data_IF_993081496417
#
_entry.id   IF_993081496417
#
_cell.length_a   1.000
_cell.length_b   1.000
_cell.length_c   1.000
_cell.angle_alpha   90.00
_cell.angle_beta   90.00
_cell.angle_gamma   90.00
#
_symmetry.space_group_name_H-M   'P 1'
#
loop_
_entity.id
_entity.type
_entity.pdbx_description
1 polymer ?
#
# COMPACT_ATOMS: atom_id res chain seq x y z
N UNK A 1 31.13 -59.71 2.14
CA UNK A 1 31.52 -58.17 2.02
C UNK A 1 30.45 -57.19 1.83
N UNK A 2 29.72 -56.64 3.04
CA UNK A 2 28.79 -55.74 2.65
C UNK A 2 29.77 -54.40 2.70
N UNK A 3 29.85 -53.91 1.61
CA UNK A 3 30.43 -52.41 0.94
C UNK A 3 30.06 -51.29 2.42
N UNK A 4 31.21 -50.84 2.92
CA UNK A 4 30.68 -49.61 3.91
C UNK A 4 29.99 -48.97 3.56
N UNK A 5 29.91 -48.58 2.18
CA UNK A 5 29.04 -47.65 1.14
C UNK A 5 27.45 -48.19 1.46
N UNK A 6 27.11 -49.36 1.36
CA UNK A 6 25.89 -49.79 1.65
C UNK A 6 25.51 -49.23 3.22
N UNK A 7 26.26 -50.03 3.70
CA UNK A 7 25.81 -49.57 5.63
C UNK A 7 25.64 -48.15 5.56
N UNK A 8 26.37 -47.53 4.81
CA UNK A 8 26.03 -45.79 5.13
C UNK A 8 25.36 -45.05 4.06
N UNK A 9 24.89 -45.72 2.98
CA UNK A 9 23.09 -45.75 2.61
C UNK A 9 22.26 -45.98 3.22
N UNK A 10 21.86 -47.41 4.42
CA UNK A 10 21.30 -47.47 5.24
C UNK A 10 20.98 -46.44 6.12
N UNK A 11 21.97 -46.00 6.91
CA UNK A 11 22.05 -45.28 8.00
C UNK A 11 21.50 -43.89 7.57
N UNK A 12 21.81 -43.46 6.54
CA UNK A 12 21.18 -42.44 5.54
C UNK A 12 19.90 -42.35 5.49
N UNK A 13 19.44 -43.47 4.89
CA UNK A 13 17.74 -43.82 4.42
C UNK A 13 16.53 -44.04 6.41
N UNK A 14 17.63 -44.12 7.14
CA UNK A 14 16.97 -43.86 8.45
C UNK A 14 17.21 -42.56 9.51
N UNK A 15 17.67 -41.57 8.37
CA UNK A 15 17.64 -40.55 9.05
C UNK A 15 19.15 -40.60 10.26
N UNK A 16 19.98 -41.32 10.03
CA UNK A 16 20.42 -41.25 11.16
C UNK A 16 22.44 -40.92 10.68
N UNK A 17 22.38 -39.39 10.03
CA UNK A 17 23.09 -38.78 9.40
C UNK A 17 24.82 -38.56 10.48
N UNK A 18 24.52 -38.47 11.46
CA UNK A 18 25.48 -38.31 12.58
C UNK A 18 26.66 -39.77 12.44
N UNK A 19 25.59 -40.91 12.60
CA UNK A 19 26.22 -42.00 12.60
C UNK A 19 26.66 -42.53 10.86
N UNK A 20 26.03 -42.19 10.38
CA UNK A 20 26.86 -41.97 8.77
C UNK A 20 28.61 -41.18 8.86
N UNK A 21 28.24 -40.28 9.25
CA UNK A 21 29.48 -39.51 9.08
C UNK A 21 30.52 -40.14 10.28
N UNK A 22 29.95 -40.93 11.08
CA UNK A 22 31.31 -41.55 12.51
C UNK A 22 31.54 -43.04 11.21
N UNK A 23 30.99 -43.71 11.07
CA UNK A 23 30.99 -44.99 10.08
C UNK A 23 32.00 -44.41 9.06
N UNK A 24 31.88 -43.42 8.43
CA UNK A 24 33.15 -42.75 7.45
C UNK A 24 34.15 -42.17 7.78
N UNK A 25 34.15 -42.19 8.66
CA UNK A 25 35.46 -41.40 9.54
C UNK A 25 36.15 -42.49 9.83
N UNK A 26 35.66 -43.43 10.81
CA UNK A 26 36.60 -44.71 11.41
C UNK A 26 36.22 -45.29 10.34
N UNK A 27 35.95 -45.95 9.04
CA UNK A 27 36.06 -47.10 8.32
C UNK A 27 37.28 -46.51 7.19
N UNK A 28 36.90 -45.45 6.58
CA UNK A 28 37.92 -44.70 5.63
C UNK A 28 39.17 -43.80 6.49
N UNK A 29 39.32 -43.77 7.51
CA UNK A 29 40.50 -43.06 8.12
C UNK A 29 40.49 -41.76 7.96
N UNK A 30 39.71 -40.90 7.07
CA UNK A 30 39.36 -39.70 7.12
C UNK A 30 38.99 -38.50 8.15
N UNK A 31 39.45 -37.31 7.86
CA UNK A 31 38.90 -36.22 8.50
C UNK A 31 37.11 -35.98 8.64
N UNK A 32 37.04 -35.89 10.07
CA UNK A 32 35.56 -35.59 10.59
C UNK A 32 34.64 -34.47 9.31
N UNK A 33 35.15 -33.14 8.79
CA UNK A 33 35.11 -32.86 7.94
C UNK A 33 34.83 -33.18 6.00
N UNK A 34 35.81 -34.14 6.08
CA UNK A 34 35.71 -35.25 4.74
C UNK A 34 34.35 -35.79 4.80
N UNK A 35 34.65 -36.58 5.64
CA UNK A 35 33.82 -37.30 6.03
C UNK A 35 32.39 -36.85 5.93
N UNK A 36 31.96 -35.79 6.29
CA UNK A 36 31.13 -34.71 6.48
C UNK A 36 30.66 -34.53 4.71
N UNK A 37 31.59 -34.06 4.31
CA UNK A 37 31.95 -33.55 2.25
C UNK A 37 31.49 -34.60 1.36
N UNK A 38 31.44 -35.63 1.87
CA UNK A 38 31.74 -37.28 1.48
C UNK A 38 30.03 -37.71 1.64
N UNK A 39 29.44 -37.85 3.18
CA UNK A 39 28.12 -38.15 3.00
C UNK A 39 26.84 -36.92 2.13
N UNK A 40 27.36 -35.49 2.48
CA UNK A 40 26.60 -34.69 2.09
C UNK A 40 27.14 -34.52 0.23
N UNK A 41 27.67 -34.88 -0.24
CA UNK A 41 27.70 -35.33 -1.82
C UNK A 41 27.13 -36.83 -1.99
N UNK A 42 27.03 -37.78 -1.05
CA UNK A 42 26.22 -38.81 -1.41
C UNK A 42 24.97 -38.76 -1.39
N UNK A 43 24.78 -37.64 -0.40
CA UNK A 43 23.12 -37.11 -0.23
C UNK A 43 22.90 -36.62 -1.39
N UNK A 44 23.46 -35.77 -2.39
CA UNK A 44 23.34 -35.04 -3.42
C UNK A 44 23.23 -36.31 -4.62
N UNK A 45 23.77 -37.50 -4.81
CA UNK A 45 23.97 -37.96 -5.66
C UNK A 45 23.05 -39.57 -6.06
N UNK A 46 22.44 -39.68 -3.95
CA UNK A 46 21.41 -40.10 -4.08
C UNK A 46 19.87 -39.29 -4.26
N UNK A 47 19.92 -38.12 -4.82
CA UNK A 47 19.23 -36.97 -4.86
C UNK A 47 18.58 -38.08 -6.26
N UNK A 48 17.80 -39.01 -6.57
CA UNK A 48 17.04 -39.92 -7.47
C UNK A 48 15.75 -39.47 -6.79
N UNK A 49 15.37 -38.26 -6.21
CA UNK A 49 14.08 -37.82 -5.94
C UNK A 49 12.95 -37.39 -7.06
N UNK A 50 13.83 -37.29 -8.43
CA UNK A 50 13.13 -37.93 -9.55
C UNK A 50 12.04 -38.64 -9.26
N UNK A 51 11.52 -39.33 -8.62
CA UNK A 51 9.91 -39.89 -8.57
C UNK A 51 8.70 -38.84 -8.49
N UNK A 52 9.10 -38.20 -7.61
CA UNK A 52 8.23 -37.34 -6.62
C UNK A 52 8.05 -36.05 -7.94
N UNK A 53 8.60 -35.87 -8.02
CA UNK A 53 8.98 -34.12 -9.17
C UNK A 53 7.42 -34.40 -9.88
N UNK A 54 7.15 -35.38 -10.16
CA UNK A 54 5.49 -35.56 -10.64
C UNK A 54 4.39 -35.76 -10.40
N UNK A 55 4.54 -35.91 -9.22
CA UNK A 55 3.21 -35.36 -7.82
C UNK A 55 2.44 -34.09 -7.71
N UNK A 56 1.70 -34.02 -8.67
CA UNK A 56 0.86 -32.38 -8.74
C UNK A 56 0.03 -32.27 -7.55
N UNK A 57 -0.25 -33.22 -6.78
CA UNK A 57 -1.15 -33.28 -5.69
C UNK A 57 -1.47 -34.63 -4.71
N UNK A 58 -1.68 -34.28 -3.31
CA UNK A 58 -1.98 -35.55 -2.80
C UNK A 58 -3.55 -35.01 -2.07
N UNK A 59 -4.17 -36.42 -1.49
CA UNK A 59 -4.77 -36.23 -0.23
C UNK A 59 -5.01 -37.09 0.47
N UNK A 60 -4.94 -36.97 2.20
CA UNK A 60 -4.76 -37.70 2.50
C UNK A 60 -6.08 -38.45 3.75
N UNK A 61 -6.38 -39.14 3.73
CA UNK A 61 -7.71 -39.46 4.85
C UNK A 61 -7.53 -40.17 6.24
N UNK A 62 -7.90 -39.46 7.01
CA UNK A 62 -7.83 -40.15 8.73
C UNK A 62 -8.83 -40.62 9.44
N UNK A 63 -8.48 -42.18 9.68
CA UNK A 63 -9.12 -42.54 10.68
C UNK A 63 -8.49 -43.07 12.14
N UNK A 64 -9.58 -42.40 13.32
CA UNK A 64 -8.91 -42.29 14.12
C UNK A 64 -7.50 -41.99 14.71
N UNK A 65 -7.10 -40.68 14.19
CA UNK A 65 -5.67 -39.73 13.94
C UNK A 65 -5.12 -40.99 13.11
N UNK A 66 -5.24 -41.97 12.43
CA UNK A 66 -4.27 -42.58 11.18
C UNK A 66 -4.70 -42.44 10.02
N UNK A 67 -3.67 -42.36 9.16
CA UNK A 67 -4.10 -42.25 7.76
C UNK A 67 -4.23 -43.67 7.25
N UNK A 68 -5.17 -43.70 6.66
CA UNK A 68 -5.77 -45.13 6.47
C UNK A 68 -5.96 -45.14 4.89
N UNK A 69 -6.15 -44.45 3.70
CA UNK A 69 -5.94 -43.81 2.68
C UNK A 69 -5.60 -42.82 2.12
N UNK A 70 -4.17 -42.81 0.99
CA UNK A 70 -3.82 -41.77 0.53
C UNK A 70 -3.84 -41.82 -0.89
N UNK A 71 -4.46 -40.97 -1.59
CA UNK A 71 -4.27 -40.79 -2.97
C UNK A 71 -3.33 -39.43 -3.90
N UNK A 72 -2.82 -39.55 -4.95
CA UNK A 72 -2.29 -38.93 -5.34
C UNK A 72 -2.09 -38.83 -6.65
N UNK A 73 -1.82 -37.52 -7.19
CA UNK A 73 -2.13 -37.38 -9.02
C UNK A 73 -1.04 -37.37 -9.48
N UNK A 74 -0.52 -37.91 -10.32
CA UNK A 74 0.93 -37.40 -10.91
C UNK A 74 0.64 -37.49 -12.75
N UNK A 75 1.45 -37.56 -13.73
CA UNK A 75 1.69 -37.10 -14.93
C UNK A 75 0.71 -38.24 -15.89
N UNK A 76 0.27 -39.54 -15.32
CA UNK A 76 -0.41 -40.48 -15.55
C UNK A 76 -1.95 -40.72 -15.37
N UNK A 77 -2.38 -40.08 -14.25
CA UNK A 77 -3.78 -39.93 -13.71
C UNK A 77 -3.09 -40.35 -11.96
N UNK A 78 -4.69 -40.29 -11.53
CA UNK A 78 -5.13 -40.69 -10.16
C UNK A 78 -4.56 -41.64 -9.88
N UNK A 79 -3.88 -42.03 -8.44
CA UNK A 79 -3.05 -43.11 -7.65
C UNK A 79 -3.67 -43.27 -6.58
N UNK A 80 -3.59 -44.31 -5.62
CA UNK A 80 -4.01 -44.91 -4.53
C UNK A 80 -2.55 -45.31 -4.20
N UNK A 81 -1.87 -45.13 -3.33
CA UNK A 81 -0.93 -45.26 -2.32
C UNK A 81 -0.75 -46.62 -1.41
N UNK A 82 -0.29 -47.35 -1.79
CA UNK A 82 -0.53 -48.65 -0.94
C UNK A 82 -0.05 -48.19 0.90
N UNK A 83 -0.10 -48.77 1.71
CA UNK A 83 0.43 -48.52 2.84
C UNK A 83 1.39 -49.12 3.26
N UNK A 84 2.61 -48.18 3.68
CA UNK A 84 3.65 -48.07 3.97
C UNK A 84 4.51 -48.50 2.13
N UNK A 85 4.35 -48.35 1.49
CA UNK A 85 5.03 -47.93 0.20
C UNK A 85 6.05 -46.79 0.58
N UNK A 86 7.18 -46.52 -0.45
CA UNK A 86 7.81 -45.73 -0.90
C UNK A 86 6.96 -44.32 -0.45
N UNK A 87 6.23 -44.61 -1.43
CA UNK A 87 4.99 -43.11 -1.72
C UNK A 87 4.34 -42.81 -0.68
N UNK A 88 3.70 -43.73 0.15
CA UNK A 88 3.17 -43.28 1.20
C UNK A 88 4.26 -42.35 2.31
N UNK A 89 5.32 -43.24 2.55
CA UNK A 89 5.88 -42.80 3.59
C UNK A 89 6.61 -41.20 3.01
N UNK A 90 6.90 -41.14 1.91
CA UNK A 90 7.08 -39.84 1.65
C UNK A 90 6.08 -38.67 1.40
N UNK A 91 4.84 -38.76 0.58
CA UNK A 91 3.43 -37.77 1.17
C UNK A 91 3.08 -37.70 2.77
N UNK A 92 3.62 -39.03 3.46
CA UNK A 92 3.28 -38.73 5.52
C UNK A 92 4.64 -37.61 5.55
N UNK A 93 5.71 -37.92 4.76
CA UNK A 93 6.83 -37.36 5.84
C UNK A 93 6.84 -35.54 5.06
N UNK A 94 6.48 -35.66 4.01
CA UNK A 94 6.02 -34.32 3.35
C UNK A 94 5.07 -33.39 4.08
N UNK A 95 3.54 -34.05 3.98
CA UNK A 95 2.89 -33.79 4.90
C UNK A 95 2.72 -33.66 6.26
N UNK A 96 4.14 -34.58 7.06
CA UNK A 96 4.76 -33.87 7.87
C UNK A 96 5.08 -32.60 8.48
N UNK A 97 6.18 -32.07 7.74
CA UNK A 97 6.84 -31.30 6.81
C UNK A 97 6.04 -29.81 6.62
N UNK A 98 4.71 -29.70 5.78
CA UNK A 98 4.14 -28.57 5.68
C UNK A 98 3.14 -28.55 7.15
N UNK A 99 2.85 -29.88 7.35
CA UNK A 99 1.86 -29.93 8.70
C UNK A 99 2.04 -28.69 10.02
N UNK A 100 2.44 -28.24 10.20
CA UNK A 100 2.64 -27.01 11.13
C UNK A 100 1.89 -25.57 10.60
N UNK A 101 1.15 -25.89 9.30
CA UNK A 101 0.35 -24.48 8.99
C UNK A 101 -0.75 -24.32 8.02
N UNK A 102 -0.91 -25.90 7.21
CA UNK A 102 -1.98 -26.15 6.35
C UNK A 102 -3.20 -26.98 5.85
N UNK A 103 -3.34 -27.74 6.82
CA UNK A 103 -4.65 -28.25 6.60
C UNK A 103 -6.07 -27.30 6.83
N UNK A 104 -6.70 -27.17 5.68
CA UNK A 104 -8.39 -26.68 5.40
C UNK A 104 -8.77 -25.66 4.77
N UNK A 105 -7.47 -24.80 4.18
CA UNK A 105 -8.19 -23.21 3.52
C UNK A 105 -7.87 -23.39 2.08
N UNK A 106 -6.86 -24.45 1.08
CA UNK A 106 -6.65 -24.31 0.18
C UNK A 106 -7.06 -23.86 -1.41
N UNK A 107 -8.65 -23.77 -1.26
CA UNK A 107 -9.45 -23.55 -2.30
C UNK A 107 -10.32 -22.52 -2.30
N UNK A 108 -10.68 -22.58 -1.32
CA UNK A 108 -11.80 -20.66 -1.03
C UNK A 108 -10.80 -19.37 -0.58
N UNK A 109 -9.50 -19.80 0.19
CA UNK A 109 -8.48 -19.26 0.42
C UNK A 109 -7.86 -18.59 -0.85
N UNK A 110 -7.48 -19.31 -1.93
CA UNK A 110 -6.35 -18.59 -2.77
C UNK A 110 -7.31 -17.97 -3.71
N UNK A 111 -8.46 -18.55 -3.76
CA UNK A 111 -9.44 -17.27 -4.72
C UNK A 111 -9.92 -16.18 -4.47
N UNK A 112 -9.75 -15.57 -2.80
CA UNK A 112 -9.58 -14.74 -2.03
C UNK A 112 -9.15 -13.87 -2.54
N UNK A 113 -7.44 -14.52 -2.11
CA UNK A 113 -6.21 -14.15 -2.39
C UNK A 113 -6.18 -13.59 -3.94
N UNK A 114 -6.33 -13.83 -4.66
CA UNK A 114 -6.38 -14.04 -6.21
C UNK A 114 -7.32 -12.46 -6.54
N UNK A 115 -8.63 -12.48 -6.13
CA UNK A 115 -9.34 -12.04 -6.10
C UNK A 115 -9.03 -10.62 -5.22
N UNK A 116 -8.48 -10.65 -4.50
CA UNK A 116 -7.77 -9.46 -3.71
C UNK A 116 -6.43 -8.94 -4.28
N UNK A 117 -5.98 -9.42 -4.85
CA UNK A 117 -4.91 -9.04 -5.86
C UNK A 117 -5.07 -8.70 -7.00
N UNK A 118 -6.20 -9.32 -7.94
CA UNK A 118 -6.81 -8.37 -9.22
C UNK A 118 -6.98 -6.94 -8.60
N UNK A 119 -7.97 -6.88 -7.98
CA UNK A 119 -9.01 -6.07 -7.05
C UNK A 119 -7.78 -4.66 -6.25
N UNK A 120 -6.59 -5.12 -6.08
CA UNK A 120 -5.93 -4.13 -5.26
C UNK A 120 -4.84 -3.59 -6.40
N UNK A 121 -4.31 -4.38 -7.07
CA UNK A 121 -3.78 -3.77 -8.50
C UNK A 121 -4.54 -3.03 -9.21
N UNK A 122 -5.94 -3.24 -9.67
CA UNK A 122 -6.71 -2.51 -10.08
C UNK A 122 -6.82 -0.70 -9.52
N UNK A 123 -7.28 -1.05 -8.28
CA UNK A 123 -7.46 0.28 -7.24
C UNK A 123 -6.42 0.72 -7.42
N UNK A 124 -4.96 0.39 -7.29
CA UNK A 124 -3.33 1.18 -6.69
C UNK A 124 -3.20 1.88 -8.76
N UNK A 125 -3.95 1.21 -9.50
CA UNK A 125 -4.28 2.42 -11.03
C UNK A 125 -5.19 3.43 -10.99
N UNK A 126 -6.05 2.94 -10.65
CA UNK A 126 -6.93 4.04 -10.30
C UNK A 126 -7.11 4.91 -10.07
N UNK A 127 -6.33 5.01 -8.61
CA UNK A 127 -5.71 5.78 -7.60
C UNK A 127 -4.51 6.67 -7.96
N UNK A 128 -3.65 6.27 -9.12
CA UNK A 128 -2.70 6.19 -9.82
C UNK A 128 -3.29 7.58 -10.73
N UNK A 129 -4.08 7.47 -11.42
CA UNK A 129 -4.86 8.11 -12.66
C UNK A 129 -5.62 9.34 -12.36
N UNK A 130 -6.29 8.90 -11.08
CA UNK A 130 -6.76 9.92 -9.90
C UNK A 130 -5.93 10.84 -9.58
N UNK A 131 -5.23 10.45 -9.23
CA UNK A 131 -4.20 11.76 -8.79
C UNK A 131 -3.77 12.31 -9.42
N UNK A 132 -3.26 11.43 -10.95
CA UNK A 132 -2.61 12.53 -11.88
C UNK A 132 -3.57 13.76 -12.93
N UNK A 133 -4.97 13.11 -12.60
CA UNK A 133 -5.99 13.87 -13.17
C UNK A 133 -6.26 15.31 -11.92
N UNK A 134 -6.13 15.05 -11.14
CA UNK A 134 -6.11 16.11 -9.72
C UNK A 134 -5.04 17.12 -9.91
N UNK A 135 -3.71 16.34 -10.68
CA UNK A 135 -2.80 17.14 -10.07
C UNK A 135 -2.80 17.92 -11.56
N UNK A 136 -2.89 17.50 -12.67
CA UNK A 136 -3.58 17.93 -14.48
C UNK A 136 -4.82 18.86 -14.19
N UNK A 137 -5.66 18.93 -13.54
CA UNK A 137 -6.73 20.37 -13.01
C UNK A 137 -6.36 21.07 -12.13
N UNK A 138 -5.30 20.74 -11.25
CA UNK A 138 -4.78 21.97 -10.03
C UNK A 138 -3.95 22.70 -10.89
N UNK A 139 -3.12 21.71 -11.74
CA UNK A 139 -2.09 22.71 -12.29
C UNK A 139 -2.46 23.28 -13.44
N UNK A 140 -4.17 23.19 -14.22
CA UNK A 140 -4.19 24.01 -15.27
C UNK A 140 -4.83 25.03 -14.27
N UNK A 141 -5.47 24.60 -13.37
CA UNK A 141 -6.38 25.97 -12.31
C UNK A 141 -5.54 26.98 -11.51
N UNK A 142 -4.27 26.32 -11.73
CA UNK A 142 -3.25 27.50 -11.05
C UNK A 142 -2.34 28.55 -11.87
N UNK A 143 -2.38 27.74 -12.97
CA UNK A 143 -1.58 28.78 -14.46
C UNK A 143 -2.63 29.41 -15.20
N UNK A 144 -4.14 28.80 -15.28
CA UNK A 144 -4.34 29.62 -16.31
C UNK A 144 -5.16 30.97 -16.00
N UNK A 145 -5.45 31.27 -14.56
CA UNK A 145 -5.45 32.32 -13.93
C UNK A 145 -4.69 33.29 -14.07
N UNK A 146 -3.17 32.92 -14.01
CA UNK A 146 -2.43 33.82 -13.50
C UNK A 146 -2.09 34.38 -15.18
N UNK A 147 -2.36 33.75 -16.23
CA UNK A 147 -2.72 34.25 -17.70
C UNK A 147 -3.23 34.82 -18.28
N UNK A 148 -4.94 34.52 -17.68
CA UNK A 148 -6.17 35.34 -18.35
C UNK A 148 -6.86 36.31 -17.13
N UNK A 149 -6.13 36.36 -16.37
CA UNK A 149 -6.95 37.52 -15.28
C UNK A 149 -8.48 37.16 -14.57
N UNK A 150 -8.39 36.01 -14.54
CA UNK A 150 -9.80 35.19 -14.37
C UNK A 150 -9.99 34.75 -12.36
N UNK A 151 -11.69 35.23 -12.62
CA UNK A 151 -12.03 35.20 -10.71
C UNK A 151 -11.77 33.45 -10.44
N UNK A 152 -10.69 32.62 -10.32
CA UNK A 152 -10.83 31.27 -10.22
C UNK A 152 -10.10 30.80 -8.61
N UNK A 153 -10.11 31.75 -7.59
CA UNK A 153 -10.01 31.70 -6.17
C UNK A 153 -11.16 31.76 -5.23
N UNK A 154 -12.48 32.67 -5.72
CA UNK A 154 -13.65 32.49 -5.12
C UNK A 154 -15.01 31.80 -5.62
N UNK A 155 -16.00 31.56 -5.28
CA UNK A 155 -17.17 31.14 -5.01
C UNK A 155 -16.83 29.57 -5.50
N UNK A 156 -17.63 29.02 -6.49
CA UNK A 156 -17.87 27.56 -6.90
C UNK A 156 -16.39 26.97 -7.47
N UNK A 157 -15.71 28.16 -7.97
CA UNK A 157 -14.10 27.63 -8.21
C UNK A 157 -13.52 27.62 -7.50
N UNK A 158 -13.16 27.93 -6.59
CA UNK A 158 -12.52 27.88 -5.18
C UNK A 158 -13.56 26.50 -4.16
N UNK A 159 -14.42 26.69 -4.25
CA UNK A 159 -14.68 25.25 -3.69
C UNK A 159 -14.31 23.96 -4.57
N UNK A 160 -14.38 24.13 -5.79
CA UNK A 160 -13.97 22.87 -6.83
C UNK A 160 -12.33 22.80 -6.23
N UNK A 161 -11.26 23.84 -6.53
CA UNK A 161 -10.25 23.93 -5.76
C UNK A 161 -10.13 23.20 -4.19
N UNK A 162 -10.51 23.54 -3.33
CA UNK A 162 -10.69 22.88 -2.17
C UNK A 162 -11.18 21.56 -2.20
N UNK A 163 -12.16 20.79 -2.81
CA UNK A 163 -12.57 19.59 -2.96
C UNK A 163 -11.23 18.89 -4.13
N UNK A 164 -11.20 19.49 -5.16
CA UNK A 164 -10.10 18.70 -5.68
C UNK A 164 -8.55 18.71 -4.83
N UNK A 165 -8.31 19.52 -4.19
CA UNK A 165 -7.30 19.11 -3.35
C UNK A 165 -7.42 18.54 -2.10
N UNK A 166 -8.68 17.83 -1.77
CA UNK A 166 -8.59 17.44 -0.57
C UNK A 166 -8.59 15.63 -1.27
N UNK A 167 -9.37 15.95 -2.69
CA UNK A 167 -9.85 14.25 -2.64
C UNK A 167 -7.97 13.70 -3.54
N UNK A 168 -7.28 14.86 -4.11
CA UNK A 168 -5.80 14.34 -4.35
C UNK A 168 -5.06 13.87 -2.85
N UNK A 169 -5.40 14.55 -2.05
CA UNK A 169 -4.41 14.32 -0.55
C UNK A 169 -5.07 12.91 0.01
N UNK A 170 -6.40 12.76 -0.32
CA UNK A 170 -6.96 11.13 0.04
C UNK A 170 -6.40 9.95 -0.88
N UNK A 171 -6.11 10.86 -2.09
CA UNK A 171 -5.61 9.59 -3.23
C UNK A 171 -4.11 9.43 -2.80
N UNK A 172 -3.33 10.49 -2.36
CA UNK A 172 -1.89 10.01 -1.84
C UNK A 172 -1.98 9.14 -0.65
N UNK A 173 -2.64 9.12 0.26
CA UNK A 173 -2.33 8.96 1.31
C UNK A 173 -2.95 7.54 1.06
N UNK A 174 -3.73 7.24 0.41
CA UNK A 174 -3.79 5.75 -0.16
C UNK A 174 -2.72 5.06 -0.79
N UNK A 175 -2.04 5.79 -1.82
CA UNK A 175 -0.58 5.35 -2.26
C UNK A 175 0.67 5.50 -1.41
N UNK A 176 0.33 6.05 -0.35
CA UNK A 176 1.52 5.92 1.06
C UNK A 176 1.31 4.66 2.01
N UNK A 177 -0.07 4.15 1.90
CA UNK A 177 -0.09 3.09 2.45
C UNK A 177 -0.16 2.22 1.79
N UNK A 178 -0.26 2.03 0.49
CA UNK A 178 0.55 0.97 -0.53
C UNK A 178 1.67 0.67 -0.61
N UNK A 179 2.26 1.63 -0.50
CA UNK A 179 3.98 1.86 -0.38
C UNK A 179 4.53 1.21 0.54
N UNK A 180 3.62 1.81 1.78
CA UNK A 180 4.28 0.90 3.47
C UNK A 180 4.12 -0.13 2.90
N UNK A 181 3.34 -0.76 2.19
CA UNK A 181 3.05 -2.69 2.87
C UNK A 181 3.95 -3.27 1.38
N UNK A 182 4.59 -2.55 0.96
CA UNK A 182 5.43 -3.21 -0.05
C UNK A 182 6.98 -3.52 0.87
N UNK A 183 6.75 -5.12 0.75
CA UNK A 183 7.71 -5.65 1.33
C UNK A 183 9.48 -5.57 0.62
N UNK A 184 9.43 -4.74 -0.40
CA UNK A 184 10.97 -5.10 -1.18
C UNK A 184 11.75 -3.63 -0.88
N UNK A 185 11.50 -3.33 0.16
CA UNK A 185 11.66 -1.36 0.70
C UNK A 185 13.02 -2.03 2.00
N UNK A 186 13.78 -0.81 1.74
CA UNK A 186 14.86 -1.37 3.40
C UNK A 186 13.42 -0.62 4.65
N UNK A 187 13.31 -0.80 5.67
CA UNK A 187 12.51 0.03 6.71
C UNK A 187 12.06 0.87 7.08
N UNK A 188 13.35 1.42 6.70
CA UNK A 188 13.43 3.39 7.16
C UNK A 188 12.47 3.73 5.88
N UNK A 189 12.87 3.45 5.07
CA UNK A 189 11.85 3.73 3.10
C UNK A 189 10.68 3.46 3.71
N UNK A 190 10.17 2.89 4.49
CA UNK A 190 8.91 2.72 4.85
C UNK A 190 7.85 3.93 5.93
N UNK A 191 9.04 3.83 6.90
CA UNK A 191 8.54 4.73 7.88
C UNK A 191 8.09 6.70 7.27
N UNK A 192 8.99 6.71 6.03
CA UNK A 192 8.83 8.08 5.43
C UNK A 192 7.30 8.14 4.77
N UNK A 193 6.74 6.79 4.32
CA UNK A 193 5.80 6.79 3.63
C UNK A 193 4.40 6.63 4.64
N UNK A 194 4.90 6.14 5.96
CA UNK A 194 3.98 6.24 7.50
C UNK A 194 3.56 7.85 7.75
N UNK A 195 4.77 8.52 7.77
CA UNK A 195 4.91 9.45 8.34
C UNK A 195 4.09 10.36 7.46
N UNK A 196 3.95 10.54 6.16
CA UNK A 196 3.58 11.28 5.23
C UNK A 196 2.03 11.05 4.86
N UNK A 197 1.87 10.11 5.19
CA UNK A 197 0.50 9.18 5.09
C UNK A 197 -0.36 9.67 6.27
N UNK A 198 -0.04 9.48 7.21
CA UNK A 198 -0.53 9.94 8.50
C UNK A 198 -0.72 11.74 8.44
N UNK A 199 0.12 12.44 7.97
CA UNK A 199 -0.09 13.82 7.54
C UNK A 199 -0.88 14.25 7.11
N UNK A 200 -0.84 13.51 5.81
CA UNK A 200 -1.92 13.71 4.71
C UNK A 200 -3.88 13.18 5.35
N UNK A 201 -3.68 12.57 5.78
CA UNK A 201 -5.00 12.05 6.64
C UNK A 201 -5.32 12.78 7.37
N UNK A 202 -4.56 14.02 8.25
CA UNK A 202 -4.81 14.85 9.09
C UNK A 202 -5.25 16.00 8.89
N UNK A 203 -4.55 16.14 7.58
CA UNK A 203 -5.01 17.44 6.50
C UNK A 203 -6.35 17.31 6.07
N UNK A 204 -6.70 15.87 5.51
CA UNK A 204 -7.75 15.37 5.03
C UNK A 204 -9.04 15.48 5.91
N UNK A 205 -8.41 15.15 6.86
CA UNK A 205 -9.92 15.43 8.60
C UNK A 205 -10.27 16.61 8.52
N UNK A 206 -8.99 17.66 9.32
CA UNK A 206 -9.06 19.13 9.14
C UNK A 206 -10.03 19.82 7.73
N UNK A 207 -9.35 19.48 6.86
CA UNK A 207 -10.58 20.44 5.58
C UNK A 207 -11.92 19.62 5.45
N UNK A 208 -11.54 18.44 5.20
CA UNK A 208 -13.01 17.88 4.95
C UNK A 208 -14.21 18.29 6.08
N UNK A 209 -13.62 18.26 7.67
CA UNK A 209 -14.93 18.48 8.97
C UNK A 209 -15.33 20.14 8.29
N UNK A 210 -14.22 20.51 8.02
CA UNK A 210 -14.55 22.32 7.83
C UNK A 210 -15.24 22.30 6.65
N UNK A 211 -14.99 22.17 5.55
CA UNK A 211 -16.11 21.94 4.54
C UNK A 211 -17.60 21.26 4.90
N UNK A 212 -17.22 20.15 5.44
CA UNK A 212 -18.79 19.50 5.96
C UNK A 212 -19.72 20.38 6.92
N UNK A 213 -18.70 20.77 7.68
CA UNK A 213 -19.43 22.45 8.14
C UNK A 213 -20.41 23.06 7.35
N UNK A 214 -19.57 23.72 6.24
CA UNK A 214 -20.55 24.64 5.61
C UNK A 214 -20.70 24.01 5.06
N UNK A 215 -20.98 22.79 4.41
CA UNK A 215 -22.08 22.56 3.22
C UNK A 215 -23.01 22.08 4.25
N UNK A 216 -23.49 21.48 5.33
CA UNK A 216 -24.27 20.83 6.15
C UNK A 216 -24.71 22.38 6.65
N UNK A 217 -24.20 23.41 7.88
CA UNK A 217 -24.88 23.91 7.89
C UNK A 217 -25.27 25.43 7.92
N UNK A 218 -24.62 25.76 6.54
CA UNK A 218 -24.96 26.39 5.22
C UNK A 218 -24.83 28.05 5.51
N UNK A 219 -23.24 27.85 6.56
CA UNK A 219 -23.25 28.94 7.92
C UNK A 219 -22.50 30.15 6.88
N UNK A 220 -23.01 30.66 5.59
CA UNK A 220 -22.98 31.69 4.89
C UNK A 220 -22.53 33.28 5.70
N UNK A 221 -21.36 33.52 5.63
CA UNK A 221 -21.43 34.99 6.72
C UNK A 221 -21.22 36.24 5.15
N UNK A 222 -21.61 37.45 6.16
CA UNK A 222 -21.44 38.50 5.26
C UNK A 222 -21.00 39.61 5.97
N UNK A 223 -19.88 40.03 5.35
CA UNK A 223 -19.35 41.26 6.12
C UNK A 223 -19.03 42.43 5.18
N UNK A 224 -19.37 43.45 6.03
CA UNK A 224 -19.03 45.04 5.40
C UNK A 224 -18.41 45.96 6.30
N UNK A 225 -17.72 46.48 5.33
CA UNK A 225 -16.31 47.22 6.32
C UNK A 225 -15.11 47.68 5.74
N UNK A 226 -14.08 48.04 6.43
CA UNK A 226 -12.43 47.93 5.50
C UNK A 226 -12.10 46.72 5.81
N UNK A 227 -11.22 47.02 4.61
CA UNK A 227 -10.31 45.70 3.96
C UNK A 227 -8.69 45.63 4.16
N UNK A 228 -7.95 44.82 4.41
CA UNK A 228 -6.49 45.14 3.59
C UNK A 228 -6.15 44.32 2.65
N UNK A 229 -5.50 44.77 2.03
CA UNK A 229 -5.24 43.99 1.17
C UNK A 229 -3.26 43.46 0.81
N UNK A 230 -3.05 42.25 0.95
CA UNK A 230 -1.33 41.91 0.87
C UNK A 230 -1.08 41.13 -0.47
N UNK A 231 0.01 41.42 -0.95
CA UNK A 231 0.52 40.66 -1.99
C UNK A 231 1.83 39.39 -1.49
N UNK A 232 1.67 38.14 -1.21
CA UNK A 232 2.86 37.24 -1.01
C UNK A 232 3.54 37.03 -2.44
N UNK A 233 4.77 37.21 -2.36
CA UNK A 233 5.74 37.09 -3.57
C UNK A 233 6.83 35.95 -3.32
N UNK A 234 6.68 35.11 -4.14
CA UNK A 234 7.87 33.41 -4.00
C UNK A 234 8.62 33.29 -4.65
N UNK A 235 10.09 33.40 -4.45
CA UNK A 235 10.73 32.65 -5.44
C UNK A 235 10.88 32.06 -6.31
N UNK A 236 9.66 30.82 -6.27
CA UNK A 236 9.32 29.62 -7.95
C UNK A 236 8.33 29.89 -7.85
N UNK A 237 7.49 30.12 -7.38
CA UNK A 237 5.88 30.24 -7.45
C UNK A 237 5.29 31.82 -7.68
N UNK A 238 3.67 31.72 -8.73
CA UNK A 238 3.39 32.75 -8.75
C UNK A 238 2.72 33.25 -7.26
N UNK A 239 2.55 34.80 -7.60
CA UNK A 239 2.80 35.49 -6.27
C UNK A 239 1.03 35.17 -5.74
N UNK A 240 0.49 35.20 -4.14
CA UNK A 240 -0.58 34.65 -4.02
C UNK A 240 -0.93 36.22 -3.62
N UNK A 241 -2.29 36.86 -3.62
CA UNK A 241 -3.17 37.60 -3.34
C UNK A 241 -4.44 37.47 -2.07
N UNK A 242 -3.99 38.15 -1.48
CA UNK A 242 -5.00 37.59 -0.42
C UNK A 242 -5.49 39.46 0.31
N UNK A 243 -6.96 38.98 0.58
CA UNK A 243 -7.62 39.87 1.55
C UNK A 243 -7.52 39.48 2.84
N UNK A 244 -8.03 40.91 3.81
CA UNK A 244 -8.04 40.58 4.92
C UNK A 244 -9.29 41.31 5.65
N UNK A 245 -9.97 41.30 6.47
CA UNK A 245 -10.69 42.10 7.18
C UNK A 245 -11.28 42.21 8.66
N UNK A 246 -11.60 42.60 9.57
CA UNK A 246 -11.54 43.31 10.76
C UNK A 246 -12.78 42.14 11.32
N UNK A 247 -13.63 41.79 10.66
CA UNK A 247 -14.42 41.29 11.63
C UNK A 247 -14.77 39.71 11.25
N UNK A 248 -13.35 39.20 10.72
CA UNK A 248 -13.09 37.98 10.47
C UNK A 248 -12.54 37.28 11.99
N UNK A 249 -13.87 36.06 11.74
CA UNK A 249 -14.03 35.41 13.40
C UNK A 249 -13.02 34.00 12.57
N UNK A 250 -12.48 33.73 11.57
CA UNK A 250 -11.61 32.54 12.15
C UNK A 250 -10.43 32.36 12.84
N UNK A 251 -10.23 31.04 13.37
CA UNK A 251 -9.62 30.42 14.18
C UNK A 251 -8.14 30.66 13.64
N UNK A 252 -7.99 29.98 13.09
CA UNK A 252 -6.55 29.10 11.93
C UNK A 252 -6.13 30.34 11.06
N UNK A 253 -6.53 31.15 9.92
CA UNK A 253 -5.88 32.16 9.62
C UNK A 253 -7.02 32.91 8.76
N UNK A 254 -6.38 34.32 9.14
CA UNK A 254 -7.19 35.49 8.79
C UNK A 254 -6.99 35.79 7.15
N UNK A 255 -6.18 35.29 6.39
CA UNK A 255 -5.77 35.49 4.93
C UNK A 255 -6.28 34.89 3.77
N UNK A 256 -7.23 35.45 3.07
CA UNK A 256 -8.11 34.79 2.45
C UNK A 256 -7.52 34.92 1.30
N UNK A 257 -7.31 34.20 0.32
CA UNK A 257 -6.86 34.02 -1.31
C UNK A 257 -7.58 34.40 -2.78
N UNK A 258 -7.26 35.51 -2.89
CA UNK A 258 -8.55 36.30 -4.01
C UNK A 258 -7.97 36.25 -5.31
N UNK A 259 -8.61 36.42 -6.71
CA UNK A 259 -7.99 36.17 -7.90
C UNK A 259 -7.27 37.55 -8.00
N UNK A 260 -6.31 37.63 -9.06
CA UNK A 260 -5.15 38.71 -9.12
C UNK A 260 -5.88 40.13 -9.87
N UNK A 261 -7.59 39.18 -10.42
CA UNK A 261 -8.41 40.28 -10.95
C UNK A 261 -9.38 41.15 -9.92
N UNK A 262 -9.53 40.49 -8.81
CA UNK A 262 -10.39 41.41 -7.85
C UNK A 262 -9.27 41.98 -6.91
N UNK A 263 -8.39 41.34 -6.63
CA UNK A 263 -7.30 42.41 -5.84
C UNK A 263 -6.70 43.90 -6.82
N UNK A 264 -6.76 43.69 -7.91
CA UNK A 264 -6.47 44.92 -8.77
C UNK A 264 -7.73 46.25 -8.86
N UNK A 265 -9.17 44.92 -8.99
CA UNK A 265 -10.59 46.04 -8.97
C UNK A 265 -10.26 46.30 -6.87
N UNK A 266 -9.99 45.72 -6.10
CA UNK A 266 -10.08 46.22 -5.26
C UNK A 266 -9.02 47.38 -4.77
N UNK A 267 -7.94 47.30 -5.34
CA UNK A 267 -6.93 48.38 -5.45
C UNK A 267 -7.88 50.04 -5.41
N UNK A 268 -8.47 50.25 -5.72
CA UNK A 268 -9.28 51.14 -6.30
C UNK A 268 -10.48 51.86 -5.22
N UNK A 269 -10.95 50.92 -4.14
CA UNK A 269 -11.80 50.91 -3.22
C UNK A 269 -11.17 50.33 -1.73
N UNK A 270 -12.31 51.48 -0.88
CA UNK A 270 -11.96 52.05 0.45
C UNK A 270 -12.71 50.86 1.50
N UNK A 271 -13.93 50.67 1.13
CA UNK A 271 -15.19 49.23 1.42
C UNK A 271 -15.12 48.42 0.69
N UNK A 272 -16.10 46.99 1.02
CA UNK A 272 -16.05 45.95 0.53
C UNK A 272 -17.03 45.10 1.48
N UNK A 273 -18.33 44.50 0.85
CA UNK A 273 -19.18 43.24 1.27
C UNK A 273 -18.38 42.44 0.45
N UNK A 274 -17.68 41.53 1.53
CA UNK A 274 -17.18 40.02 1.54
C UNK A 274 -18.22 39.09 1.90
N UNK A 275 -18.79 38.00 1.20
CA UNK A 275 -19.23 36.64 1.09
C UNK A 275 -18.58 35.67 1.27
N UNK A 276 -18.32 34.89 2.71
CA UNK A 276 -17.63 33.94 2.86
C UNK A 276 -18.12 32.83 3.65
N UNK A 277 -17.98 31.33 3.82
CA UNK A 277 -17.80 30.42 4.20
C UNK A 277 -17.24 30.39 5.71
N UNK A 278 -17.74 30.56 6.73
CA UNK A 278 -17.05 30.54 7.92
C UNK A 278 -16.15 29.73 8.34
N UNK A 279 -16.60 28.62 8.06
CA UNK A 279 -15.63 27.24 9.01
C UNK A 279 -13.69 27.00 7.87
N UNK A 280 -14.29 27.08 6.70
CA UNK A 280 -13.45 26.37 5.46
C UNK A 280 -12.29 28.06 4.84
N UNK A 281 -13.10 29.39 5.69
CA UNK A 281 -12.62 31.02 5.06
C UNK A 281 -12.83 30.73 3.47
N UNK A 282 -13.61 30.36 2.79
CA UNK A 282 -13.34 30.03 1.63
C UNK A 282 -14.42 31.48 1.17
N UNK A 283 -14.17 31.96 0.20
CA UNK A 283 -14.54 33.77 -0.27
C UNK A 283 -15.53 33.61 -1.24
N UNK A 284 -17.16 33.59 -1.09
CA UNK A 284 -17.88 33.11 -2.13
C UNK A 284 -18.27 34.11 -3.32
N UNK A 285 -18.13 35.45 -2.17
CA UNK A 285 -18.12 36.73 -3.78
C UNK A 285 -17.44 37.63 -2.34
N UNK A 286 -17.75 38.73 -3.82
CA UNK A 286 -16.73 40.08 -3.23
C UNK A 286 -17.50 41.35 -3.55
N UNK A 287 -17.86 42.15 -3.00
CA UNK A 287 -18.89 43.34 -3.98
C UNK A 287 -18.00 44.56 -3.33
N UNK A 288 -17.34 45.55 -4.19
CA UNK A 288 -16.42 46.56 -3.77
C UNK A 288 -17.84 47.68 -3.56
N UNK A 289 -17.51 48.69 -2.49
CA UNK A 289 -18.86 49.08 -2.32
C UNK A 289 -18.43 50.89 -2.69
N UNK A 290 -17.65 51.25 -1.11
CA UNK A 290 -17.01 52.62 -1.92
C UNK A 290 -16.16 52.79 -2.54
N UNK A 291 -15.39 53.93 -3.47
CA UNK A 291 -14.47 54.29 -4.01
C UNK A 291 -13.77 54.90 -2.81
N UNK A 292 -12.20 55.08 -3.66
CA UNK A 292 -11.08 56.03 -2.71
C UNK A 292 -11.51 57.15 -3.48
#
# INVERSE_FOLDING_TARGET
MNSLDEEVRQLLREGKDIEAVRLVHNGKGVTLLEAKKYIDKLKADDCSWEKTSNIRSWNIEYKDGKPEHITFTDATGTHTAEPNSPEWIDILKEATQEGSGKANQTKADDKKTLLQRIFASQFVWLFISLAWLCLLTLFILYIYPSYFGLHTREGYWGLFLHITTILLSVCMAYLCYIWMRQKKERWYSRLKYLVMGLVLIFVVGIWGYDLTLDLIEHDVRSYEGTFSLRVYTHYKRSNDYTITWEGDTLSSDRQHNISYAHFKELEQYRTVRVTYWRHTGLVWSIEPLEKK
#
